data_IF_251624509076
#
_entry.id   IF_251624509076
#
_cell.length_a   1.000
_cell.length_b   1.000
_cell.length_c   1.000
_cell.angle_alpha   90.00
_cell.angle_beta   90.00
_cell.angle_gamma   90.00
#
_symmetry.space_group_name_H-M   'P 1'
#
loop_
_entity.id
_entity.type
_entity.pdbx_description
1 polymer ?
#
# COMPACT_ATOMS: atom_id res chain seq x y z
N UNK A 1 -62.07 -31.97 -45.79
CA UNK A 1 -61.03 -32.21 -44.59
C UNK A 1 -61.81 -31.77 -43.48
N UNK A 2 -62.66 -32.10 -42.78
CA UNK A 2 -62.99 -31.67 -41.40
C UNK A 2 -62.32 -31.57 -40.93
N UNK A 3 -62.41 -29.77 -40.73
CA UNK A 3 -61.45 -29.06 -39.76
C UNK A 3 -62.27 -29.43 -38.08
N UNK A 4 -61.68 -30.45 -37.92
CA UNK A 4 -62.11 -30.68 -35.91
C UNK A 4 -61.55 -29.56 -35.79
N UNK A 5 -62.67 -28.75 -34.96
CA UNK A 5 -62.90 -27.61 -34.08
C UNK A 5 -62.53 -27.76 -33.39
N UNK A 6 -61.56 -27.66 -32.26
CA UNK A 6 -61.49 -28.17 -31.06
C UNK A 6 -62.28 -27.41 -29.71
N UNK A 7 -62.94 -27.88 -28.89
CA UNK A 7 -63.86 -27.80 -27.98
C UNK A 7 -63.51 -26.63 -27.71
N UNK A 8 -63.65 -25.42 -26.91
CA UNK A 8 -63.46 -24.27 -26.35
C UNK A 8 -63.25 -24.60 -24.82
N UNK A 9 -63.66 -25.63 -24.16
CA UNK A 9 -63.28 -26.44 -23.06
C UNK A 9 -62.19 -27.14 -22.76
N UNK A 10 -61.72 -27.69 -24.34
CA UNK A 10 -60.13 -28.40 -24.71
C UNK A 10 -59.04 -27.43 -24.51
N UNK A 11 -59.35 -26.38 -25.52
CA UNK A 11 -58.61 -25.25 -25.34
C UNK A 11 -58.82 -24.44 -23.94
N UNK A 12 -59.39 -24.22 -23.03
CA UNK A 12 -58.97 -23.68 -21.59
C UNK A 12 -58.68 -24.58 -20.88
N UNK A 13 -58.71 -26.36 -21.11
CA UNK A 13 -57.59 -27.04 -20.39
C UNK A 13 -56.45 -26.98 -20.34
N UNK A 14 -55.95 -27.07 -21.77
CA UNK A 14 -54.63 -26.59 -22.31
C UNK A 14 -54.16 -25.71 -22.02
N UNK A 15 -54.70 -24.34 -21.84
CA UNK A 15 -54.27 -22.77 -21.43
C UNK A 15 -53.69 -23.25 -20.33
N UNK A 16 -54.87 -23.98 -19.09
CA UNK A 16 -54.09 -24.38 -17.77
C UNK A 16 -53.69 -25.13 -17.45
N UNK A 17 -53.12 -25.77 -18.11
CA UNK A 17 -51.90 -27.26 -18.36
C UNK A 17 -50.41 -26.70 -18.71
N UNK A 18 -50.73 -25.63 -19.44
CA UNK A 18 -49.64 -24.78 -19.98
C UNK A 18 -49.27 -24.09 -19.16
N UNK A 19 -49.73 -23.20 -18.40
CA UNK A 19 -49.32 -22.12 -17.27
C UNK A 19 -48.93 -23.26 -16.08
N UNK A 20 -49.94 -24.16 -15.47
CA UNK A 20 -48.99 -25.01 -14.62
C UNK A 20 -47.51 -25.33 -15.26
N UNK A 21 -47.46 -25.77 -16.13
CA UNK A 21 -46.22 -26.24 -16.58
C UNK A 21 -45.40 -25.24 -16.57
N UNK A 22 -45.80 -23.83 -17.33
CA UNK A 22 -44.57 -22.71 -16.79
C UNK A 22 -44.26 -22.14 -15.57
N UNK A 23 -45.35 -22.13 -14.38
CA UNK A 23 -45.13 -22.21 -13.00
C UNK A 23 -44.14 -23.30 -12.77
N UNK A 24 -44.37 -24.42 -12.76
CA UNK A 24 -43.64 -25.30 -12.48
C UNK A 24 -41.72 -25.65 -12.85
N UNK A 25 -41.72 -25.18 -14.24
CA UNK A 25 -40.33 -24.49 -15.04
C UNK A 25 -39.94 -23.28 -14.34
N UNK A 26 -40.59 -22.53 -14.07
CA UNK A 26 -39.85 -21.14 -13.29
C UNK A 26 -39.61 -21.13 -11.72
N UNK A 27 -40.43 -22.51 -10.85
CA UNK A 27 -39.63 -23.08 -9.71
C UNK A 27 -38.53 -23.62 -10.07
N UNK A 28 -38.41 -24.33 -10.97
CA UNK A 28 -37.45 -25.41 -11.13
C UNK A 28 -36.01 -24.84 -11.89
N UNK A 29 -36.12 -24.08 -12.74
CA UNK A 29 -35.00 -22.68 -12.58
C UNK A 29 -34.51 -21.98 -11.55
N UNK A 30 -35.32 -21.47 -10.57
CA UNK A 30 -35.58 -20.46 -9.26
C UNK A 30 -34.15 -21.71 -9.08
N UNK A 31 -34.74 -22.98 -8.59
CA UNK A 31 -34.01 -23.53 -7.55
C UNK A 31 -32.90 -23.79 -8.42
N UNK A 32 -32.50 -24.22 -9.37
CA UNK A 32 -31.23 -24.58 -10.49
C UNK A 32 -30.40 -23.61 -10.36
N UNK A 33 -31.08 -21.78 -10.12
CA UNK A 33 -30.24 -20.64 -9.70
C UNK A 33 -29.45 -20.98 -8.56
N UNK A 34 -30.15 -20.94 -7.63
CA UNK A 34 -30.07 -20.82 -6.32
C UNK A 34 -28.91 -22.00 -5.78
N UNK A 35 -29.14 -23.48 -6.57
CA UNK A 35 -28.23 -24.63 -6.35
C UNK A 35 -26.71 -24.01 -6.94
N UNK A 36 -26.61 -23.44 -8.42
CA UNK A 36 -25.68 -22.68 -9.02
C UNK A 36 -24.63 -22.02 -7.83
N UNK A 37 -25.65 -21.27 -7.49
CA UNK A 37 -25.24 -19.95 -6.46
C UNK A 37 -24.47 -20.77 -5.30
N UNK A 38 -25.09 -21.51 -4.49
CA UNK A 38 -24.65 -22.69 -3.75
C UNK A 38 -23.13 -22.73 -3.89
N UNK A 39 -23.13 -23.31 -5.18
CA UNK A 39 -21.96 -24.59 -5.68
C UNK A 39 -20.75 -23.48 -6.08
N UNK A 40 -21.31 -22.06 -6.57
CA UNK A 40 -20.44 -20.95 -6.66
C UNK A 40 -19.81 -20.68 -5.33
N UNK A 41 -20.66 -20.48 -4.36
CA UNK A 41 -19.78 -20.17 -3.02
C UNK A 41 -19.16 -21.34 -2.57
N UNK A 42 -19.21 -22.23 -2.92
CA UNK A 42 -18.19 -23.50 -1.77
C UNK A 42 -17.42 -23.72 -2.88
N UNK A 43 -17.07 -23.09 -4.15
CA UNK A 43 -15.58 -23.10 -4.58
C UNK A 43 -14.58 -22.42 -4.31
N UNK A 44 -15.61 -20.49 -3.92
CA UNK A 44 -14.88 -19.77 -3.53
C UNK A 44 -14.45 -19.93 -1.96
N UNK A 45 -14.99 -20.47 -1.25
CA UNK A 45 -14.62 -21.34 0.20
C UNK A 45 -13.54 -21.96 -0.09
N UNK A 46 -13.44 -22.88 -1.12
CA UNK A 46 -12.49 -24.31 -1.46
C UNK A 46 -10.97 -23.50 -1.76
N UNK A 47 -11.21 -22.79 -2.29
CA UNK A 47 -10.20 -21.93 -3.16
C UNK A 47 -9.09 -20.96 -2.02
N UNK A 48 -10.70 -20.26 -0.96
CA UNK A 48 -10.01 -19.61 0.27
C UNK A 48 -9.05 -20.42 1.64
N UNK A 49 -9.71 -22.20 1.22
CA UNK A 49 -9.11 -23.13 2.49
C UNK A 49 -7.54 -23.42 2.40
N UNK A 50 -7.30 -23.34 0.75
CA UNK A 50 -6.06 -23.96 -0.07
C UNK A 50 -5.29 -22.23 0.56
N UNK A 51 -5.47 -21.26 0.54
CA UNK A 51 -4.55 -20.44 1.05
C UNK A 51 -4.59 -20.50 2.49
N UNK A 52 -5.40 -20.32 3.20
CA UNK A 52 -4.87 -21.08 4.61
C UNK A 52 -4.35 -21.82 5.46
N UNK A 53 -3.89 -23.53 4.40
CA UNK A 53 -2.69 -24.10 4.57
C UNK A 53 -1.81 -23.30 4.32
N UNK A 54 -1.54 -22.52 3.98
CA UNK A 54 -0.08 -21.63 3.52
C UNK A 54 0.57 -21.00 4.93
N UNK A 55 -0.83 -20.00 5.74
CA UNK A 55 -0.30 -19.15 6.83
C UNK A 55 0.38 -19.39 7.79
N UNK A 56 -0.24 -20.85 8.25
CA UNK A 56 0.35 -21.34 9.44
C UNK A 56 1.74 -22.31 9.17
N UNK A 57 1.91 -22.92 7.76
CA UNK A 57 3.16 -23.18 7.50
C UNK A 57 4.35 -22.09 7.68
N UNK A 58 3.55 -21.19 6.73
CA UNK A 58 5.17 -19.85 6.83
C UNK A 58 4.98 -18.93 8.25
N UNK A 59 4.21 -19.26 9.61
CA UNK A 59 4.23 -18.85 10.55
C UNK A 59 4.80 -20.00 11.25
N UNK A 60 5.05 -20.94 11.20
CA UNK A 60 5.67 -22.22 11.91
C UNK A 60 7.24 -22.21 11.38
N UNK A 61 7.32 -21.78 9.91
CA UNK A 61 8.79 -21.74 9.62
C UNK A 61 9.86 -20.79 9.80
N UNK A 62 9.36 -19.31 10.13
CA UNK A 62 9.28 -18.27 10.77
C UNK A 62 10.00 -18.50 12.08
N UNK A 63 8.87 -18.77 12.90
CA UNK A 63 8.70 -19.22 14.22
C UNK A 63 10.35 -20.27 14.38
N UNK A 64 10.27 -20.94 13.56
CA UNK A 64 11.22 -22.09 13.85
C UNK A 64 12.69 -21.36 13.76
N UNK A 65 12.61 -20.70 12.77
CA UNK A 65 14.12 -19.93 12.27
C UNK A 65 14.22 -19.01 13.41
N UNK A 66 13.44 -18.63 13.79
CA UNK A 66 13.33 -17.26 15.17
C UNK A 66 14.26 -17.95 16.26
N UNK A 67 13.47 -18.86 16.54
CA UNK A 67 13.95 -20.23 17.75
C UNK A 67 15.43 -20.92 17.17
N UNK A 68 16.23 -20.42 15.80
CA UNK A 68 17.54 -21.43 15.75
C UNK A 68 18.05 -20.27 16.19
N UNK A 69 17.93 -18.94 15.69
CA UNK A 69 18.51 -17.97 15.97
C UNK A 69 19.04 -17.68 17.68
N UNK A 70 17.74 -17.93 18.50
CA UNK A 70 18.07 -17.61 19.71
C UNK A 70 19.00 -18.70 20.72
N UNK A 71 18.83 -19.60 20.07
CA UNK A 71 19.34 -21.22 20.61
C UNK A 71 20.98 -20.84 20.16
N UNK A 72 21.27 -20.07 18.97
CA UNK A 72 22.66 -19.69 18.64
C UNK A 72 23.00 -18.64 19.46
N UNK A 73 22.10 -17.53 19.63
CA UNK A 73 22.36 -16.42 20.90
C UNK A 73 22.69 -16.80 21.92
N UNK A 74 21.85 -18.21 22.71
CA UNK A 74 21.95 -18.63 24.10
C UNK A 74 23.39 -19.62 24.13
N UNK A 75 23.83 -20.18 23.41
CA UNK A 75 25.25 -20.72 23.21
C UNK A 75 26.01 -19.76 23.48
N UNK A 76 26.36 -19.07 22.10
CA UNK A 76 27.12 -17.69 22.59
C UNK A 76 27.45 -16.82 23.50
N UNK A 77 26.40 -16.82 24.32
CA UNK A 77 26.34 -15.91 25.67
C UNK A 77 26.77 -16.99 26.81
N UNK A 78 26.64 -18.11 26.39
CA UNK A 78 26.63 -19.07 27.27
C UNK A 78 28.33 -19.35 27.42
N UNK A 79 29.02 -19.47 26.23
CA UNK A 79 30.09 -19.22 25.87
C UNK A 79 31.01 -18.38 26.32
N UNK A 80 30.38 -16.67 26.09
CA UNK A 80 31.23 -15.70 26.46
C UNK A 80 30.96 -15.87 28.33
N UNK A 81 29.81 -16.52 28.90
CA UNK A 81 30.13 -15.87 30.25
C UNK A 81 30.70 -17.03 31.16
N UNK A 82 31.40 -18.38 30.23
CA UNK A 82 32.54 -19.79 30.89
C UNK A 82 33.31 -18.60 30.47
N UNK A 83 33.72 -18.05 29.03
CA UNK A 83 35.11 -17.29 29.06
C UNK A 83 35.78 -16.23 30.11
N UNK A 84 34.60 -15.54 30.72
CA UNK A 84 34.33 -14.61 31.11
C UNK A 84 35.26 -15.11 32.78
N UNK A 85 34.36 -16.43 33.26
CA UNK A 85 34.50 -17.16 34.71
C UNK A 85 35.57 -17.72 34.63
N UNK A 86 36.36 -18.18 32.81
CA UNK A 86 38.16 -19.04 32.70
C UNK A 86 39.01 -17.35 33.23
N UNK A 87 38.71 -16.66 32.44
CA UNK A 87 39.60 -15.31 32.39
C UNK A 87 40.18 -14.76 33.91
N UNK A 88 38.96 -14.88 34.71
CA UNK A 88 38.97 -14.70 35.71
C UNK A 88 39.69 -15.34 36.86
N UNK A 89 39.39 -16.36 36.69
CA UNK A 89 40.35 -18.05 37.24
C UNK A 89 41.23 -18.01 36.50
N UNK A 90 42.11 -17.83 35.66
CA UNK A 90 43.61 -17.97 35.32
C UNK A 90 44.44 -16.45 35.34
N UNK A 91 43.46 -15.66 35.86
CA UNK A 91 44.58 -14.71 36.55
C UNK A 91 44.84 -14.30 37.55
N UNK A 92 44.64 -15.34 38.16
CA UNK A 92 45.28 -15.84 39.26
C UNK A 92 45.20 -14.50 40.82
N UNK A 93 44.12 -13.47 39.87
CA UNK A 93 44.39 -12.37 40.94
C UNK A 93 42.88 -11.89 42.07
N UNK A 94 43.81 -12.19 43.22
CA UNK A 94 42.61 -12.20 44.28
C UNK A 94 42.49 -10.55 44.02
N UNK A 95 41.70 -9.95 45.07
CA UNK A 95 41.59 -8.49 45.01
C UNK A 95 42.76 -7.91 45.44
N UNK A 96 44.00 -8.41 46.24
CA UNK A 96 45.01 -8.10 47.01
C UNK A 96 46.52 -8.30 46.18
N UNK A 97 46.10 -8.71 44.66
CA UNK A 97 47.41 -8.98 44.05
C UNK A 97 47.40 -7.35 43.02
N UNK A 98 46.39 -6.71 42.96
CA UNK A 98 46.18 -5.57 41.96
C UNK A 98 46.81 -4.46 42.56
N UNK A 99 47.82 -4.69 43.81
CA UNK A 99 48.88 -3.65 44.40
C UNK A 99 49.76 -2.78 43.43
N UNK A 100 50.10 -3.31 42.35
CA UNK A 100 51.07 -2.72 41.36
C UNK A 100 50.11 -2.04 40.31
N UNK A 101 49.66 -0.77 41.18
CA UNK A 101 49.10 0.32 40.34
C UNK A 101 50.09 0.98 39.20
N UNK A 102 51.25 0.66 39.34
CA UNK A 102 52.40 1.44 38.54
C UNK A 102 52.06 1.01 37.20
N UNK A 103 51.81 -0.05 36.75
CA UNK A 103 51.98 -0.53 35.16
C UNK A 103 50.65 -0.59 35.06
N UNK A 104 49.82 -0.42 35.54
CA UNK A 104 48.35 -0.12 35.25
C UNK A 104 48.22 1.48 34.52
N UNK A 105 48.95 2.42 35.43
CA UNK A 105 49.00 4.02 34.98
C UNK A 105 49.42 4.02 33.44
N UNK A 106 50.39 3.00 33.19
CA UNK A 106 50.53 3.94 31.70
C UNK A 106 49.55 3.46 30.04
N UNK A 107 49.18 1.68 30.89
CA UNK A 107 47.86 1.16 30.19
C UNK A 107 46.61 2.37 30.02
N UNK A 108 46.68 2.47 31.43
CA UNK A 108 45.32 3.94 31.12
C UNK A 108 45.61 5.30 30.35
N UNK A 109 46.77 5.22 30.24
CA UNK A 109 47.09 6.50 29.62
C UNK A 109 46.74 6.43 27.89
N UNK A 110 47.36 5.51 27.45
CA UNK A 110 47.24 4.80 26.15
C UNK A 110 45.74 4.51 25.90
N UNK A 111 45.18 4.35 26.50
CA UNK A 111 43.44 3.86 26.42
C UNK A 111 42.51 5.17 26.77
N UNK A 112 43.21 6.06 27.46
CA UNK A 112 42.41 7.62 27.44
C UNK A 112 42.40 8.16 26.38
N UNK A 113 43.96 8.31 25.70
CA UNK A 113 44.24 8.70 24.51
C UNK A 113 43.32 8.11 23.30
N UNK A 114 43.21 7.00 23.44
CA UNK A 114 42.53 6.39 22.19
C UNK A 114 41.02 6.84 21.95
N UNK A 115 40.04 6.55 23.24
CA UNK A 115 38.66 7.03 24.02
C UNK A 115 38.86 8.61 23.02
N UNK A 116 39.68 9.55 23.44
CA UNK A 116 40.00 10.87 23.23
C UNK A 116 39.34 11.18 22.12
N UNK A 117 40.06 10.55 21.27
CA UNK A 117 40.16 10.61 19.58
C UNK A 117 39.02 10.12 19.16
N UNK A 118 38.54 8.66 19.68
CA UNK A 118 37.50 8.35 19.17
C UNK A 118 36.09 9.38 19.63
N UNK A 119 35.75 9.93 20.74
CA UNK A 119 35.27 11.05 21.28
C UNK A 119 34.98 11.82 20.04
N UNK A 120 36.34 12.71 19.85
CA UNK A 120 36.47 13.78 18.50
C UNK A 120 35.80 13.53 17.59
N UNK A 121 36.10 12.10 17.11
CA UNK A 121 35.90 11.81 15.97
C UNK A 121 33.76 11.56 16.37
N UNK A 122 33.54 11.13 17.30
CA UNK A 122 32.01 10.51 17.09
C UNK A 122 31.36 12.10 17.19
N UNK A 123 31.87 12.75 17.80
CA UNK A 123 31.77 14.05 18.25
C UNK A 123 31.50 15.00 16.70
N UNK A 124 32.56 14.93 15.54
CA UNK A 124 32.62 15.38 14.70
C UNK A 124 31.34 14.35 13.61
N UNK A 125 31.48 13.55 13.45
CA UNK A 125 30.14 13.33 12.85
C UNK A 125 29.06 13.64 13.27
N UNK A 126 28.83 13.39 14.35
CA UNK A 126 27.76 14.27 15.27
C UNK A 126 27.24 15.58 14.71
N UNK A 127 28.30 16.37 14.78
CA UNK A 127 28.21 17.94 13.73
C UNK A 127 27.73 17.47 12.34
N UNK A 128 28.04 16.61 11.89
CA UNK A 128 27.58 16.49 10.15
C UNK A 128 26.52 15.75 10.28
N UNK A 129 26.34 15.11 10.75
CA UNK A 129 24.74 14.79 10.99
C UNK A 129 23.76 15.59 11.03
N UNK A 130 24.00 16.46 12.40
CA UNK A 130 23.13 17.74 12.55
C UNK A 130 23.28 18.86 11.26
N UNK A 131 24.64 18.96 10.94
CA UNK A 131 24.25 19.88 10.29
C UNK A 131 23.41 19.30 8.91
N UNK A 132 23.71 17.94 8.32
CA UNK A 132 23.06 17.50 7.14
C UNK A 132 21.26 17.44 7.75
N UNK A 133 20.66 16.92 8.44
CA UNK A 133 19.62 17.52 8.89
C UNK A 133 19.19 18.81 9.20
N UNK A 134 19.85 19.73 9.74
CA UNK A 134 20.09 21.35 9.51
C UNK A 134 19.22 21.87 7.69
N UNK A 135 19.98 21.24 6.81
CA UNK A 135 19.95 21.49 5.48
C UNK A 135 19.16 20.25 5.18
N UNK A 136 18.28 19.13 5.36
CA UNK A 136 17.39 18.58 5.00
C UNK A 136 16.02 19.41 5.09
N UNK A 137 15.96 20.00 6.72
CA UNK A 137 15.09 20.44 7.25
C UNK A 137 14.61 21.76 6.36
N UNK A 138 15.78 22.41 6.28
CA UNK A 138 15.54 23.67 5.04
C UNK A 138 15.01 23.00 3.73
N UNK A 139 15.75 22.00 3.38
CA UNK A 139 15.53 21.05 1.86
C UNK A 139 13.66 20.94 2.21
N UNK A 140 13.18 20.35 3.10
CA UNK A 140 11.87 19.98 2.79
C UNK A 140 10.99 21.05 3.28
N UNK A 141 11.12 22.02 4.17
CA UNK A 141 10.16 23.65 4.02
C UNK A 141 10.37 24.14 2.23
N UNK A 142 11.31 23.72 1.56
CA UNK A 142 11.08 23.97 0.41
C UNK A 142 9.90 23.78 -0.51
N UNK A 143 10.09 22.24 -0.63
CA UNK A 143 9.22 22.07 -1.59
C UNK A 143 7.77 22.05 -1.09
N UNK A 144 7.41 21.94 0.27
CA UNK A 144 6.29 22.35 0.99
C UNK A 144 5.85 23.81 0.70
N UNK A 145 6.52 24.88 0.81
CA UNK A 145 5.96 26.17 0.24
C UNK A 145 5.47 26.43 -1.19
N UNK A 146 6.84 26.05 -1.77
CA UNK A 146 6.00 25.98 -3.44
C UNK A 146 4.75 25.28 -3.73
N UNK A 147 4.98 23.87 -3.16
CA UNK A 147 3.39 22.99 -3.49
C UNK A 147 2.25 23.78 -3.16
N UNK A 148 2.29 24.92 -1.57
CA UNK A 148 1.38 25.06 -1.50
C UNK A 148 0.57 26.89 -2.28
N UNK A 149 2.16 27.28 -2.95
CA UNK A 149 2.13 28.27 -3.35
C UNK A 149 1.30 27.51 -5.31
N UNK A 150 1.85 26.40 -5.52
CA UNK A 150 1.02 25.91 -6.84
C UNK A 150 -0.11 25.76 -6.56
N UNK A 151 -0.59 24.88 -5.27
CA UNK A 151 -2.07 24.75 -5.31
C UNK A 151 -2.87 25.72 -5.21
N UNK A 152 -2.49 27.00 -4.40
CA UNK A 152 -3.62 28.29 -4.67
C UNK A 152 -3.61 28.81 -6.00
N UNK A 153 -2.87 28.91 -6.43
CA UNK A 153 -2.92 28.93 -7.91
C UNK A 153 -3.77 27.77 -8.61
N UNK A 154 -3.87 26.65 -9.18
CA UNK A 154 -4.45 26.22 -9.28
C UNK A 154 -5.55 25.80 -8.79
N UNK A 155 -6.13 26.04 -7.77
CA UNK A 155 -7.43 26.24 -6.67
C UNK A 155 -8.25 27.60 -7.69
N UNK A 156 -7.40 28.83 -7.93
CA UNK A 156 -7.81 29.99 -8.14
C UNK A 156 -7.80 30.11 -9.77
N UNK A 157 -6.96 29.38 -10.48
CA UNK A 157 -7.38 29.47 -11.95
C UNK A 157 -8.55 28.03 -11.96
N UNK A 158 -8.86 27.28 -11.52
CA UNK A 158 -10.10 26.11 -11.33
C UNK A 158 -11.37 27.34 -10.92
N UNK A 159 -11.40 27.92 -10.14
CA UNK A 159 -12.34 28.82 -10.01
C UNK A 159 -12.26 29.64 -11.09
N UNK A 160 -11.95 30.46 -12.19
CA UNK A 160 -11.81 31.07 -13.28
C UNK A 160 -12.36 30.19 -14.00
N UNK A 161 -11.96 29.02 -14.33
CA UNK A 161 -12.01 28.09 -15.48
C UNK A 161 -13.93 27.65 -14.89
N UNK A 162 -14.25 27.83 -13.89
CA UNK A 162 -15.70 27.18 -13.58
C UNK A 162 -16.71 28.73 -13.78
N UNK A 163 -15.87 29.73 -13.68
CA UNK A 163 -16.34 30.94 -13.90
C UNK A 163 -16.60 31.18 -15.62
N UNK A 164 -15.95 30.83 -16.14
CA UNK A 164 -16.07 30.78 -17.98
C UNK A 164 -16.55 29.66 -18.37
N UNK A 165 -16.70 29.15 -17.62
CA UNK A 165 -17.59 27.91 -18.35
C UNK A 165 -18.88 28.18 -17.86
N UNK A 166 -19.85 28.31 -16.70
CA UNK A 166 -20.96 28.88 -16.70
C UNK A 166 -21.18 30.23 -16.96
N UNK A 167 -20.31 31.04 -17.48
CA UNK A 167 -20.83 32.29 -18.28
C UNK A 167 -20.47 31.52 -19.73
N UNK A 168 -20.11 31.12 -20.22
CA UNK A 168 -20.11 29.98 -21.92
C UNK A 168 -21.63 29.79 -21.71
N UNK A 169 -21.89 28.71 -21.05
CA UNK A 169 -22.93 28.03 -21.01
C UNK A 169 -24.76 29.29 -20.78
N UNK A 170 -24.30 30.61 -20.21
CA UNK A 170 -25.46 31.53 -20.29
C UNK A 170 -25.27 31.94 -21.44
N UNK A 171 -24.15 32.12 -22.22
CA UNK A 171 -24.13 33.10 -23.53
C UNK A 171 -24.57 31.96 -24.41
N UNK A 172 -24.44 30.85 -24.77
CA UNK A 172 -25.18 29.18 -25.89
C UNK A 172 -26.50 29.98 -25.91
N UNK A 173 -27.23 30.10 -24.07
CA UNK A 173 -29.02 30.25 -24.13
C UNK A 173 -29.11 31.70 -24.71
N UNK A 174 -28.88 32.24 -24.98
CA UNK A 174 -28.85 34.01 -25.73
C UNK A 174 -29.14 33.55 -26.84
N UNK A 175 -28.68 33.22 -27.85
CA UNK A 175 -28.63 32.74 -29.26
C UNK A 175 -29.98 32.03 -29.26
N UNK A 176 -30.74 32.09 -28.59
CA UNK A 176 -31.96 30.81 -29.11
C UNK A 176 -33.09 31.94 -28.98
N UNK A 177 -33.45 32.72 -28.80
CA UNK A 177 -34.30 33.45 -28.93
C UNK A 177 -34.54 34.35 -30.32
N UNK A 178 -34.79 34.20 -31.14
CA UNK A 178 -35.42 34.43 -32.30
C UNK A 178 -35.51 33.79 -33.65
N UNK A 179 -36.68 33.56 -33.60
CA UNK A 179 -37.64 32.49 -34.71
C UNK A 179 -38.89 32.13 -34.04
N UNK A 180 -40.14 32.28 -34.60
CA UNK A 180 -41.65 31.99 -34.57
C UNK A 180 -42.25 32.24 -35.91
N UNK A 181 -43.04 31.54 -36.43
CA UNK A 181 -43.08 30.23 -37.21
C UNK A 181 -43.58 29.68 -38.31
N UNK A 182 -43.05 28.99 -39.19
CA UNK A 182 -43.93 28.21 -40.50
C UNK A 182 -43.17 27.56 -41.09
N UNK A 183 -44.47 26.07 -41.10
CA UNK A 183 -44.35 25.20 -41.63
C UNK A 183 -43.56 24.09 -41.87
N UNK A 184 -44.36 22.49 -41.27
CA UNK A 184 -44.34 21.41 -41.85
C UNK A 184 -43.30 19.86 -42.06
N UNK A 185 -43.28 19.53 -40.94
CA UNK A 185 -42.13 17.90 -41.28
C UNK A 185 -42.38 17.33 -42.70
N UNK A 186 -40.87 16.52 -42.72
CA UNK A 186 -41.23 14.93 -42.36
C UNK A 186 -40.21 14.44 -41.51
N UNK A 187 -40.74 13.10 -40.72
CA UNK A 187 -39.89 12.84 -40.04
C UNK A 187 -38.25 11.71 -40.30
N UNK A 188 -37.58 12.20 -39.46
CA UNK A 188 -36.52 11.05 -39.61
C UNK A 188 -36.50 10.49 -38.16
N UNK A 189 -36.38 8.82 -37.77
CA UNK A 189 -36.22 8.48 -36.79
C UNK A 189 -34.99 8.92 -36.28
N UNK A 190 -34.98 9.13 -34.82
CA UNK A 190 -33.94 9.57 -34.10
C UNK A 190 -33.87 8.18 -32.99
N UNK A 191 -32.76 7.37 -32.54
CA UNK A 191 -31.95 6.15 -31.73
C UNK A 191 -33.01 6.98 -30.31
N UNK A 192 -33.52 6.58 -29.26
CA UNK A 192 -34.03 6.79 -28.23
C UNK A 192 -32.85 5.87 -27.35
N UNK A 193 -31.46 6.62 -26.73
CA UNK A 193 -30.99 5.90 -25.39
C UNK A 193 -31.99 6.75 -24.07
N UNK A 194 -32.53 5.49 -23.06
CA UNK A 194 -32.94 6.36 -21.84
C UNK A 194 -32.33 5.01 -21.04
N UNK A 195 -31.54 5.44 -19.62
CA UNK A 195 -31.75 5.26 -18.58
C UNK A 195 -31.09 3.75 -17.95
N UNK A 196 -29.93 3.90 -16.80
CA UNK A 196 -30.07 3.45 -15.80
C UNK A 196 -29.61 2.26 -15.93
N UNK A 197 -28.60 1.36 -14.80
CA UNK A 197 -27.79 1.65 -13.80
C UNK A 197 -27.04 0.24 -13.68
N UNK A 198 -26.08 0.00 -12.57
CA UNK A 198 -25.44 -0.74 -12.23
C UNK A 198 -23.84 -1.46 -12.95
N UNK A 199 -23.03 -1.70 -12.01
CA UNK A 199 -21.95 -2.64 -11.51
C UNK A 199 -21.19 -3.33 -12.44
N UNK A 200 -19.68 -3.51 -12.20
CA UNK A 200 -18.98 -4.50 -11.97
C UNK A 200 -19.05 -5.74 -12.71
N UNK A 201 -18.06 -6.27 -13.50
CA UNK A 201 -17.25 -7.02 -12.70
C UNK A 201 -16.86 -7.99 -14.47
N UNK A 202 -15.63 -8.31 -14.57
CA UNK A 202 -14.68 -9.61 -15.30
C UNK A 202 -14.15 -9.28 -16.46
N UNK A 203 -12.41 -9.41 -16.52
CA UNK A 203 -11.88 -10.56 -17.10
C UNK A 203 -10.74 -9.65 -18.09
N UNK A 204 -9.45 -10.04 -17.90
CA UNK A 204 -8.25 -9.48 -18.72
C UNK A 204 -8.24 -9.74 -20.24
N UNK A 205 -7.49 -9.46 -21.12
CA UNK A 205 -6.35 -10.42 -21.18
C UNK A 205 -4.64 -9.76 -21.41
N UNK A 206 -3.84 -10.10 -20.45
CA UNK A 206 -2.34 -9.47 -20.63
C UNK A 206 -1.74 -9.53 -21.90
N UNK A 207 -0.70 -8.67 -22.50
CA UNK A 207 0.64 -9.18 -23.66
C UNK A 207 1.68 -9.33 -22.54
N UNK A 208 2.11 -9.83 -23.41
CA UNK A 208 3.65 -11.29 -23.20
C UNK A 208 4.52 -10.08 -23.35
N UNK A 209 5.70 -10.28 -22.07
CA UNK A 209 7.01 -10.35 -21.40
C UNK A 209 7.80 -10.96 -22.92
N UNK A 210 8.98 -9.45 -23.44
CA UNK A 210 10.31 -9.87 -24.15
C UNK A 210 10.96 -9.94 -23.13
N UNK A 211 12.44 -10.48 -23.59
CA UNK A 211 13.40 -11.23 -23.10
C UNK A 211 14.68 -10.38 -22.29
N UNK A 212 15.13 -10.54 -21.25
CA UNK A 212 16.25 -10.17 -20.52
C UNK A 212 17.25 -11.12 -20.41
N UNK A 213 18.44 -11.28 -21.51
CA UNK A 213 19.39 -12.39 -21.06
C UNK A 213 20.04 -12.05 -19.59
N UNK A 214 19.83 -13.11 -19.22
CA UNK A 214 20.91 -13.21 -17.77
C UNK A 214 22.30 -13.63 -18.05
N UNK A 215 23.60 -12.35 -17.77
CA UNK A 215 24.39 -12.86 -17.25
C UNK A 215 24.37 -13.12 -16.06
N UNK A 216 25.59 -14.83 -15.77
CA UNK A 216 25.93 -14.96 -14.49
C UNK A 216 26.93 -14.07 -14.18
N UNK A 217 26.76 -13.16 -12.87
CA UNK A 217 28.28 -13.36 -11.94
C UNK A 217 27.96 -13.90 -10.58
N UNK A 218 28.91 -14.43 -10.30
CA UNK A 218 29.58 -15.27 -9.31
C UNK A 218 30.57 -14.40 -8.52
N UNK A 219 29.84 -14.24 -7.25
CA UNK A 219 30.99 -14.28 -6.33
C UNK A 219 30.00 -13.28 -4.99
N UNK A 220 29.92 -13.95 -3.63
CA UNK A 220 30.32 -13.82 -2.21
C UNK A 220 30.67 -11.88 -1.78
N UNK A 221 29.77 -11.71 -1.50
CA UNK A 221 29.85 -10.85 -0.04
C UNK A 221 29.04 -9.99 0.92
N UNK A 222 28.44 -10.56 2.37
CA UNK A 222 27.80 -9.33 2.87
C UNK A 222 26.96 -8.48 3.09
N UNK A 223 26.02 -9.02 3.77
CA UNK A 223 24.67 -8.90 4.92
C UNK A 223 24.76 -7.21 4.64
N UNK A 224 23.75 -6.62 4.35
CA UNK A 224 22.63 -5.40 5.07
C UNK A 224 21.30 -5.17 4.26
N UNK A 225 20.44 -6.00 4.58
CA UNK A 225 19.61 -5.75 3.59
C UNK A 225 18.52 -4.02 4.06
N UNK A 226 18.70 -3.32 3.87
CA UNK A 226 17.92 -1.76 4.38
C UNK A 226 18.21 -1.00 2.55
N UNK A 227 16.96 -1.17 2.14
CA UNK A 227 16.91 -0.33 0.75
C UNK A 227 17.49 1.36 1.07
N UNK A 228 18.67 1.92 0.00
CA UNK A 228 18.87 3.21 0.25
C UNK A 228 17.90 3.81 -0.40
N UNK A 229 17.82 4.88 0.24
CA UNK A 229 16.53 5.88 0.06
C UNK A 229 16.92 6.44 -1.59
N UNK A 230 15.65 6.10 -2.21
CA UNK A 230 15.42 6.62 -3.61
C UNK A 230 15.31 7.98 -3.24
N UNK A 231 16.20 9.15 -2.88
CA UNK A 231 16.04 10.91 -3.37
C UNK A 231 15.05 11.35 -4.57
N UNK A 232 13.89 11.17 -4.75
CA UNK A 232 12.99 11.94 -5.01
C UNK A 232 12.99 13.39 -5.01
N UNK A 233 14.08 14.00 -5.43
CA UNK A 233 14.31 15.68 -5.60
C UNK A 233 16.17 15.73 -6.31
N UNK A 234 15.21 17.03 -7.37
CA UNK A 234 16.00 17.58 -8.61
C UNK A 234 17.11 18.23 -8.35
N UNK A 235 18.21 17.61 -8.49
CA UNK A 235 19.54 18.12 -8.04
C UNK A 235 19.50 19.69 -8.07
N UNK A 236 19.12 20.02 -9.36
CA UNK A 236 18.90 21.63 -9.58
C UNK A 236 18.71 22.51 -8.67
N UNK A 237 17.55 22.11 -7.63
CA UNK A 237 16.33 23.27 -6.86
C UNK A 237 17.06 22.39 -5.19
N UNK A 238 17.69 23.37 -4.78
CA UNK A 238 17.43 23.08 -2.92
C UNK A 238 16.77 23.99 -2.14
N UNK A 239 16.79 23.89 -0.70
CA UNK A 239 15.91 24.38 0.17
C UNK A 239 15.13 25.45 0.65
N UNK A 240 13.12 25.77 0.73
CA UNK A 240 12.74 26.70 0.88
C UNK A 240 12.42 26.78 2.79
N UNK A 241 12.75 27.56 3.36
CA UNK A 241 12.66 27.89 4.51
C UNK A 241 11.31 28.64 5.65
N UNK A 242 10.04 27.85 6.14
CA UNK A 242 9.68 28.04 6.99
C UNK A 242 9.53 27.46 8.36
N UNK A 243 9.85 27.88 8.71
CA UNK A 243 9.51 27.44 10.89
C UNK A 243 8.17 28.28 11.09
N UNK A 244 7.76 27.35 11.99
CA UNK A 244 6.46 27.23 12.95
C UNK A 244 6.94 27.29 14.44
N UNK A 245 7.16 28.10 14.89
CA UNK A 245 7.31 28.16 16.50
C UNK A 245 6.36 27.48 16.93
N UNK A 246 6.79 25.86 18.14
CA UNK A 246 4.96 25.45 18.92
C UNK A 246 6.04 24.92 20.33
N UNK A 247 6.08 25.83 21.25
CA UNK A 247 6.36 25.70 22.73
C UNK A 247 6.06 24.84 23.29
N UNK A 248 5.18 23.45 23.15
CA UNK A 248 4.57 22.76 23.37
C UNK A 248 2.99 22.00 23.23
N UNK A 249 2.90 20.93 23.16
CA UNK A 249 2.37 20.30 23.15
C UNK A 249 0.87 20.08 23.93
N UNK A 250 0.02 20.13 23.65
CA UNK A 250 -1.45 19.65 24.62
C UNK A 250 -1.35 18.38 25.03
N UNK A 251 -1.37 18.20 26.67
CA UNK A 251 -1.48 16.78 27.62
C UNK A 251 -3.32 15.97 26.66
N UNK A 252 -2.85 15.20 26.95
CA UNK A 252 -4.02 13.84 27.07
C UNK A 252 -4.72 13.89 28.25
N UNK A 253 -5.90 13.91 28.37
CA UNK A 253 -6.92 13.49 29.20
C UNK A 253 -7.19 11.66 29.41
N UNK A 254 -6.63 11.46 30.39
CA UNK A 254 -6.78 9.58 30.09
C UNK A 254 -8.54 9.69 31.11
N UNK A 255 -9.32 9.23 30.44
CA UNK A 255 -10.34 8.67 30.84
C UNK A 255 -10.28 6.98 30.48
#
# INVERSE_FOLDING_TARGET
MAVEVMDDFELEKLRAEIQQEKQMKEMLEQSAAELRATVEELEKRYDTIDNEGNEWKTRYETQTEINEQLERQILMLQNKVQEAKANLKDAGKTPRDLKNFDDLSDANKYMIRSLEKEKQMLQGQMRDIEWRLDQESKAYHKANDERKTYSLEINSTKGSINDFSTRTKLSSSRDALDTIPGSRTPRSMGSRISLNEMDENSSSPSPRRSKIKTVRNTNYRSLSNIPEDQRILDPKHGPIKKAAAVKSLPSLETT
#
